data_IF_400274059602
#
_entry.id   IF_400274059602
#
_cell.length_a   1.000
_cell.length_b   1.000
_cell.length_c   1.000
_cell.angle_alpha   90.00
_cell.angle_beta   90.00
_cell.angle_gamma   90.00
#
_symmetry.space_group_name_H-M   'P 1'
#
loop_
_entity.id
_entity.type
_entity.pdbx_description
1 polymer ?
#
# COMPACT_ATOMS: atom_id res chain seq x y z
N UNK A 1 -12.51 32.10 -16.73
CA UNK A 1 -13.80 31.80 -16.34
C UNK A 1 -14.16 29.82 -16.41
N UNK A 2 -13.37 29.55 -17.13
CA UNK A 2 -13.57 27.67 -17.00
C UNK A 2 -12.54 27.19 -15.76
N UNK A 3 -11.55 27.63 -15.49
CA UNK A 3 -11.07 27.12 -13.87
C UNK A 3 -11.98 27.81 -12.56
N UNK A 4 -12.31 28.80 -12.65
CA UNK A 4 -13.16 29.11 -11.82
C UNK A 4 -14.67 28.04 -11.59
N UNK A 5 -15.39 27.91 -12.89
CA UNK A 5 -16.36 26.42 -12.70
C UNK A 5 -16.02 25.36 -12.49
N UNK A 6 -14.82 24.96 -12.61
CA UNK A 6 -14.04 23.79 -12.09
C UNK A 6 -13.88 23.78 -11.11
N UNK A 7 -13.29 24.52 -10.23
CA UNK A 7 -13.13 24.84 -8.83
C UNK A 7 -14.39 24.97 -7.94
N UNK A 8 -15.57 25.06 -8.50
CA UNK A 8 -16.67 25.72 -7.99
C UNK A 8 -17.31 24.19 -8.03
N UNK A 9 -17.33 23.06 -9.00
CA UNK A 9 -17.57 21.88 -8.70
C UNK A 9 -17.17 21.05 -7.67
N UNK A 10 -15.60 21.22 -8.04
CA UNK A 10 -14.83 20.32 -7.31
C UNK A 10 -15.41 20.60 -5.95
N UNK A 11 -15.45 21.85 -5.15
CA UNK A 11 -15.80 22.21 -3.62
C UNK A 11 -17.23 21.48 -3.49
N UNK A 12 -17.81 21.90 -4.74
CA UNK A 12 -19.38 21.02 -4.63
C UNK A 12 -19.47 19.69 -4.44
N UNK A 13 -18.10 18.70 -4.89
CA UNK A 13 -18.38 17.52 -4.92
C UNK A 13 -17.77 17.19 -3.04
N UNK A 14 -16.47 17.92 -3.07
CA UNK A 14 -15.84 17.85 -1.45
C UNK A 14 -17.05 18.07 -0.81
N UNK A 15 -17.88 18.92 -0.39
CA UNK A 15 -19.35 18.86 0.87
C UNK A 15 -20.03 17.77 0.57
N UNK A 16 -20.28 17.31 -0.80
CA UNK A 16 -21.22 16.26 -0.80
C UNK A 16 -20.61 15.19 -0.26
N UNK A 17 -19.14 15.09 -0.17
CA UNK A 17 -18.22 13.70 0.36
C UNK A 17 -18.25 13.78 2.24
N UNK A 18 -18.54 15.26 2.36
CA UNK A 18 -18.18 15.66 4.05
C UNK A 18 -19.56 14.68 4.58
N UNK A 19 -20.53 15.44 3.64
CA UNK A 19 -22.15 15.62 4.22
C UNK A 19 -22.11 13.97 4.33
N UNK A 20 -21.97 13.56 2.99
CA UNK A 20 -21.61 11.61 3.62
C UNK A 20 -21.30 10.98 4.00
N UNK A 21 -20.46 11.17 4.19
CA UNK A 21 -19.36 10.99 5.54
C UNK A 21 -19.86 11.07 7.14
N UNK A 22 -20.20 12.14 7.39
CA UNK A 22 -21.15 12.45 8.41
C UNK A 22 -22.24 11.56 8.72
N UNK A 23 -23.07 11.72 7.64
CA UNK A 23 -24.48 11.23 7.82
C UNK A 23 -24.14 9.54 8.44
N UNK A 24 -22.86 8.57 7.77
CA UNK A 24 -22.83 7.66 7.37
C UNK A 24 -21.87 7.19 9.27
N UNK A 25 -21.61 7.93 9.65
CA UNK A 25 -20.44 8.43 11.22
C UNK A 25 -21.68 7.87 11.70
N UNK A 26 -22.75 8.96 11.98
CA UNK A 26 -23.54 8.83 13.41
C UNK A 26 -24.95 8.13 13.17
N UNK A 27 -24.63 7.44 12.10
CA UNK A 27 -25.91 6.57 12.25
C UNK A 27 -26.47 5.33 12.94
N UNK A 28 -24.49 4.88 13.24
CA UNK A 28 -24.65 3.32 14.17
C UNK A 28 -23.51 3.99 15.17
N UNK A 29 -22.62 2.26 15.53
CA UNK A 29 -21.83 2.49 16.23
C UNK A 29 -20.80 1.48 15.60
N UNK A 30 -20.89 1.23 14.40
CA UNK A 30 -20.34 0.12 13.82
C UNK A 30 -18.91 0.82 13.73
N UNK A 31 -17.69 0.21 14.04
CA UNK A 31 -16.69 0.38 13.85
C UNK A 31 -15.58 0.53 12.33
N UNK A 32 -14.66 1.98 11.82
CA UNK A 32 -14.94 2.24 10.49
C UNK A 32 -13.20 1.73 10.86
N UNK A 33 -12.29 1.22 9.58
CA UNK A 33 -11.36 0.56 9.35
C UNK A 33 -11.18 1.50 8.21
N UNK A 34 -9.82 2.11 8.31
CA UNK A 34 -9.47 3.03 6.96
C UNK A 34 -8.44 2.85 6.78
N UNK A 35 -7.87 1.80 5.51
CA UNK A 35 -6.52 1.29 4.80
C UNK A 35 -6.08 1.99 4.60
N UNK A 36 -4.77 2.21 4.72
CA UNK A 36 -3.74 3.27 4.51
C UNK A 36 -2.74 2.97 3.85
N UNK A 37 -2.35 3.50 2.68
CA UNK A 37 -1.04 3.01 1.46
C UNK A 37 -0.26 3.82 1.74
N UNK A 38 -0.57 4.68 2.04
CA UNK A 38 0.97 5.92 1.94
C UNK A 38 0.57 6.58 0.19
N UNK A 39 -0.51 6.43 -0.28
CA UNK A 39 -0.35 6.91 -1.77
C UNK A 39 -1.61 7.86 -1.54
N UNK A 40 -1.70 9.41 -2.52
CA UNK A 40 -2.75 10.37 -2.24
C UNK A 40 -3.94 9.94 -2.12
N UNK A 41 -4.71 8.75 -2.78
CA UNK A 41 -5.89 8.06 -2.67
C UNK A 41 -5.95 7.77 -1.48
N UNK A 42 -5.33 7.33 -0.76
CA UNK A 42 -5.66 7.09 0.73
C UNK A 42 -5.40 7.83 2.03
N UNK A 43 -4.38 9.01 1.58
CA UNK A 43 -3.90 9.98 2.07
C UNK A 43 -5.20 11.13 2.27
N UNK A 44 -6.07 11.71 1.35
CA UNK A 44 -6.66 11.94 1.15
C UNK A 44 -8.23 11.44 1.56
N UNK A 45 -8.20 10.15 1.77
CA UNK A 45 -9.48 9.29 2.18
C UNK A 45 -9.33 9.69 4.05
N UNK A 46 -8.57 9.39 4.26
CA UNK A 46 -7.88 9.87 5.85
C UNK A 46 -8.09 10.82 6.09
N UNK A 47 -7.73 12.20 5.09
CA UNK A 47 -7.78 13.45 5.40
C UNK A 47 -9.11 14.00 5.56
N UNK A 48 -10.07 13.61 5.16
CA UNK A 48 -11.08 13.98 4.71
C UNK A 48 -12.30 13.39 5.63
N UNK A 49 -11.79 12.20 6.40
CA UNK A 49 -12.72 11.57 6.90
C UNK A 49 -12.15 11.95 8.32
N UNK A 50 -11.15 12.27 9.17
CA UNK A 50 -10.48 12.72 10.09
C UNK A 50 -11.18 14.05 10.35
N UNK A 51 -10.99 15.00 8.91
CA UNK A 51 -11.56 16.77 9.18
C UNK A 51 -12.91 16.60 9.37
N UNK A 52 -13.84 16.01 8.80
CA UNK A 52 -15.45 16.01 8.83
C UNK A 52 -15.80 15.42 10.32
N UNK A 53 -15.15 14.23 10.65
CA UNK A 53 -15.82 14.00 12.15
C UNK A 53 -14.96 15.07 13.38
N UNK A 54 -13.89 15.46 13.21
CA UNK A 54 -13.38 16.22 14.52
C UNK A 54 -14.27 17.83 14.41
N UNK A 55 -14.71 18.17 13.28
CA UNK A 55 -15.41 19.54 12.71
C UNK A 55 -16.50 19.73 13.98
N UNK A 56 -17.24 18.58 14.32
CA UNK A 56 -18.50 18.15 14.77
C UNK A 56 -18.95 18.42 15.92
N UNK A 57 -20.10 19.00 16.43
CA UNK A 57 -20.48 19.78 17.32
C UNK A 57 -20.81 18.60 18.55
N UNK A 58 -20.77 17.12 18.00
CA UNK A 58 -21.32 16.29 19.02
C UNK A 58 -19.84 15.48 18.95
N UNK A 59 -19.56 15.15 20.24
CA UNK A 59 -18.33 14.41 20.14
C UNK A 59 -18.11 13.31 19.64
N UNK A 60 -17.46 12.66 18.81
CA UNK A 60 -17.20 11.46 18.21
C UNK A 60 -17.13 10.27 19.28
N UNK A 61 -17.31 9.45 18.56
CA UNK A 61 -17.53 8.29 19.83
C UNK A 61 -17.07 6.89 19.25
N UNK A 62 -17.32 6.96 18.02
CA UNK A 62 -17.42 5.68 16.98
C UNK A 62 -16.08 4.91 16.94
N UNK A 63 -15.34 4.26 17.06
CA UNK A 63 -13.73 4.18 17.44
C UNK A 63 -13.85 3.88 15.56
N UNK A 64 -12.68 4.64 14.71
CA UNK A 64 -11.62 4.48 13.65
C UNK A 64 -10.43 3.97 13.87
N UNK A 65 -10.17 3.20 12.80
CA UNK A 65 -8.96 2.05 13.11
C UNK A 65 -8.06 2.82 11.51
N UNK A 66 -7.12 3.50 12.03
CA UNK A 66 -6.09 3.75 10.72
C UNK A 66 -5.14 2.64 10.16
N UNK A 67 -5.04 1.49 9.65
CA UNK A 67 -4.30 0.68 9.35
C UNK A 67 -3.25 1.18 7.69
N UNK A 68 -1.64 0.71 8.35
CA UNK A 68 -0.95 0.58 7.25
C UNK A 68 -0.35 -0.93 7.32
N UNK A 69 -0.43 -1.64 6.21
CA UNK A 69 -0.27 -2.80 6.04
C UNK A 69 1.88 -2.35 5.40
N UNK A 70 2.35 -2.75 6.03
CA UNK A 70 3.73 -2.40 5.57
C UNK A 70 4.38 -3.85 5.44
N UNK A 71 4.60 -4.07 4.40
CA UNK A 71 5.13 -4.98 3.37
C UNK A 71 6.42 -5.27 3.47
N UNK A 72 7.04 -4.79 4.07
CA UNK A 72 8.55 -4.29 4.31
C UNK A 72 9.64 -4.65 2.95
N UNK A 73 8.93 -4.46 1.99
CA UNK A 73 9.29 -4.30 0.51
C UNK A 73 8.97 -2.73 -0.10
N UNK A 74 8.38 -2.01 0.45
CA UNK A 74 8.11 -0.34 -0.07
C UNK A 74 9.40 0.25 -0.40
N UNK A 75 10.03 0.65 -1.19
CA UNK A 75 10.50 2.36 -0.45
C UNK A 75 11.23 2.67 0.43
N UNK A 76 12.13 2.65 1.76
CA UNK A 76 12.51 2.84 3.15
C UNK A 76 12.01 4.40 3.17
N UNK A 77 12.09 5.05 1.91
CA UNK A 77 11.80 6.86 2.27
C UNK A 77 9.96 6.29 2.10
N UNK A 78 9.61 5.87 1.51
CA UNK A 78 7.99 5.99 1.82
C UNK A 78 7.50 5.16 2.88
N UNK A 79 8.00 4.02 3.08
CA UNK A 79 7.63 3.03 4.90
C UNK A 79 7.76 4.59 5.86
N UNK A 80 9.15 5.08 6.24
CA UNK A 80 9.07 6.18 6.85
C UNK A 80 8.27 7.11 6.84
N UNK A 81 7.99 7.63 5.53
CA UNK A 81 6.76 8.92 5.54
C UNK A 81 5.25 8.02 5.97
N UNK A 82 4.78 6.95 5.57
CA UNK A 82 3.83 6.14 6.03
C UNK A 82 3.27 6.21 7.49
N UNK A 83 4.81 5.92 8.09
CA UNK A 83 5.13 5.90 9.54
C UNK A 83 4.67 7.35 10.70
N UNK A 84 5.82 7.63 9.82
CA UNK A 84 5.42 9.57 10.63
C UNK A 84 3.83 9.88 10.64
N UNK A 85 3.38 9.66 9.43
CA UNK A 85 1.96 10.13 9.20
C UNK A 85 0.99 9.49 10.33
N UNK A 86 1.03 7.99 10.47
CA UNK A 86 0.23 7.73 11.72
C UNK A 86 0.58 8.02 12.90
N UNK A 87 1.79 8.25 13.04
CA UNK A 87 2.05 8.77 14.44
C UNK A 87 1.69 10.40 14.81
N UNK A 88 1.89 11.01 13.71
CA UNK A 88 1.43 12.35 13.33
C UNK A 88 -0.57 12.38 13.85
N UNK A 89 -1.21 11.48 13.38
CA UNK A 89 -2.41 11.41 13.32
C UNK A 89 -2.58 10.69 15.07
N UNK A 90 -1.80 9.62 14.88
CA UNK A 90 -2.34 9.19 16.62
C UNK A 90 -2.01 10.15 17.90
N UNK A 91 -0.93 10.89 18.03
CA UNK A 91 -0.46 12.06 18.44
C UNK A 91 -1.84 13.12 18.63
N UNK A 92 -2.22 13.78 17.75
CA UNK A 92 -3.14 14.72 17.41
C UNK A 92 -4.56 14.03 18.09
N UNK A 93 -4.61 12.73 17.45
CA UNK A 93 -6.18 12.34 18.40
C UNK A 93 -6.57 11.88 19.52
N UNK A 94 -5.30 11.43 19.96
CA UNK A 94 -4.85 11.44 21.86
C UNK A 94 -4.97 12.55 22.55
N UNK A 95 -4.67 13.99 21.56
CA UNK A 95 -4.37 15.07 22.01
C UNK A 95 -6.24 15.74 22.42
N UNK A 96 -6.35 15.63 20.84
CA UNK A 96 -7.92 16.23 20.31
C UNK A 96 -9.22 14.84 21.55
N UNK A 97 -8.77 13.80 22.00
CA UNK A 97 -9.74 12.88 22.93
C UNK A 97 -10.30 12.31 22.14
N UNK A 98 -10.55 12.07 20.54
CA UNK A 98 -11.05 11.38 19.18
C UNK A 98 -10.78 9.69 19.76
N UNK A 99 -11.79 9.09 19.33
CA UNK A 99 -11.71 7.37 19.33
C UNK A 99 -10.91 7.05 17.69
N UNK A 100 -9.93 7.99 17.43
CA UNK A 100 -9.15 7.07 17.12
C UNK A 100 -7.81 5.76 17.32
N UNK A 101 -7.30 5.03 16.16
CA UNK A 101 -6.26 4.06 16.82
C UNK A 101 -5.95 3.94 15.28
N UNK A 102 -4.29 4.39 15.34
CA UNK A 102 -3.56 4.09 14.22
C UNK A 102 -3.13 2.61 14.32
N UNK A 103 -2.74 1.60 13.66
CA UNK A 103 -2.29 0.22 13.42
C UNK A 103 -1.52 0.71 12.13
N UNK A 104 0.12 0.17 12.72
CA UNK A 104 1.29 -0.85 11.40
C UNK A 104 1.11 -2.07 11.72
N UNK A 105 0.46 -3.04 10.69
CA UNK A 105 0.35 -4.36 10.35
C UNK A 105 1.25 -4.49 9.45
N UNK A 106 1.59 -6.05 10.10
CA UNK A 106 2.76 -6.82 9.06
C UNK A 106 2.22 -8.10 8.80
N UNK A 107 2.81 -8.59 7.33
CA UNK A 107 2.65 -10.02 6.92
C UNK A 107 3.56 -10.75 7.80
N UNK A 108 2.79 -11.93 8.53
CA UNK A 108 3.65 -13.07 9.33
C UNK A 108 5.14 -13.22 8.62
N UNK A 109 5.86 -14.27 9.43
CA UNK A 109 7.16 -14.22 8.71
C UNK A 109 7.40 -15.64 7.56
N UNK A 110 6.10 -16.34 7.64
CA UNK A 110 6.02 -17.43 6.78
C UNK A 110 5.70 -17.09 5.17
N UNK A 111 4.85 -15.64 4.94
CA UNK A 111 4.48 -15.10 4.37
C UNK A 111 5.37 -13.58 3.56
N UNK A 112 6.28 -13.52 4.35
CA UNK A 112 7.23 -12.00 3.73
C UNK A 112 8.24 -12.78 2.79
N UNK A 113 8.21 -11.91 2.05
CA UNK A 113 8.60 -11.09 0.73
C UNK A 113 9.92 -12.63 0.35
N UNK A 114 11.00 -12.22 1.14
CA UNK A 114 11.72 -12.31 0.66
C UNK A 114 12.11 -13.96 1.47
N UNK A 115 11.32 -14.73 2.67
CA UNK A 115 10.72 -16.17 3.21
C UNK A 115 10.44 -16.95 1.85
N UNK A 116 9.24 -16.13 1.42
CA UNK A 116 9.20 -16.60 0.23
C UNK A 116 9.95 -17.08 -1.05
N UNK A 117 10.48 -16.31 -1.18
CA UNK A 117 11.19 -16.07 -2.38
C UNK A 117 12.67 -17.15 -1.96
N UNK A 118 13.34 -16.44 -1.24
CA UNK A 118 15.11 -17.04 -1.01
C UNK A 118 14.54 -18.27 -0.22
N UNK A 119 13.56 -18.17 0.80
CA UNK A 119 13.41 -19.68 1.90
C UNK A 119 12.77 -20.83 0.79
N UNK A 120 11.73 -20.57 0.31
CA UNK A 120 10.45 -21.16 -0.44
C UNK A 120 10.77 -21.69 -2.18
N UNK A 121 11.74 -20.84 -2.84
CA UNK A 121 12.01 -20.89 -4.23
C UNK A 121 11.03 -20.15 -5.10
N UNK A 122 9.87 -19.31 -4.07
CA UNK A 122 8.80 -18.67 -5.37
C UNK A 122 9.46 -17.48 -6.57
N UNK A 123 8.79 -17.72 -7.38
CA UNK A 123 9.21 -16.58 -8.03
C UNK A 123 8.89 -14.90 -7.92
N UNK A 124 9.85 -14.24 -8.21
CA UNK A 124 9.32 -12.66 -8.23
C UNK A 124 7.73 -12.43 -8.89
N UNK A 125 6.98 -11.94 -8.34
CA UNK A 125 5.57 -11.63 -8.73
C UNK A 125 5.81 -11.48 -10.31
N UNK A 126 4.78 -12.34 -11.17
CA UNK A 126 4.12 -11.95 -12.51
C UNK A 126 2.87 -11.81 -12.47
N UNK A 127 2.68 -11.47 -13.92
CA UNK A 127 0.94 -10.66 -14.12
C UNK A 127 0.01 -11.72 -13.54
N UNK A 128 0.97 -13.30 -14.20
CA UNK A 128 -0.47 -14.17 -13.99
C UNK A 128 -0.06 -14.88 -12.58
N UNK A 129 1.01 -14.70 -11.43
CA UNK A 129 1.28 -15.05 -10.13
C UNK A 129 1.70 -13.96 -9.05
N UNK A 130 0.58 -13.33 -8.64
CA UNK A 130 0.83 -12.23 -7.81
C UNK A 130 0.50 -12.25 -6.33
N UNK A 131 0.81 -13.46 -5.88
CA UNK A 131 1.15 -13.95 -4.65
C UNK A 131 1.49 -12.68 -3.47
N UNK A 132 1.94 -11.63 -3.59
CA UNK A 132 2.38 -10.64 -3.01
C UNK A 132 1.07 -9.93 -2.19
N UNK A 133 0.18 -9.61 -3.20
CA UNK A 133 -1.13 -8.69 -3.06
C UNK A 133 -1.77 -9.68 -1.97
N UNK A 134 -1.88 -10.49 -2.59
CA UNK A 134 -2.90 -11.88 -1.39
C UNK A 134 -1.94 -11.36 0.07
N UNK A 135 -1.02 -12.24 -0.06
CA UNK A 135 -0.40 -12.66 1.28
C UNK A 135 0.63 -11.07 1.77
N UNK A 136 0.92 -10.30 1.53
CA UNK A 136 1.66 -8.96 2.27
C UNK A 136 0.52 -7.99 2.23
N UNK A 137 -0.48 -7.49 1.76
CA UNK A 137 -1.48 -6.69 1.85
C UNK A 137 -2.64 -7.19 2.36
N UNK A 138 -3.49 -8.04 1.79
CA UNK A 138 -5.21 -8.65 1.79
C UNK A 138 -4.56 -9.46 3.38
N UNK A 139 -4.20 -9.99 3.74
CA UNK A 139 -4.29 -10.93 4.33
C UNK A 139 -3.59 -10.25 6.34
N UNK A 140 -2.76 -9.26 6.00
CA UNK A 140 -2.68 -8.63 7.36
C UNK A 140 -3.89 -7.60 7.78
N UNK A 141 -4.19 -7.23 6.66
CA UNK A 141 -5.54 -6.62 7.27
C UNK A 141 -6.89 -7.40 7.31
N UNK A 142 -7.30 -8.37 6.77
CA UNK A 142 -8.07 -9.65 7.14
C UNK A 142 -7.89 -9.89 8.32
N UNK A 143 -6.82 -10.44 9.10
CA UNK A 143 -6.17 -10.83 10.31
C UNK A 143 -6.82 -9.82 11.13
N UNK A 144 -6.47 -8.64 11.36
CA UNK A 144 -6.98 -7.51 12.07
C UNK A 144 -8.01 -7.12 12.14
N UNK A 145 -9.05 -7.40 10.82
CA UNK A 145 -10.59 -7.41 10.57
C UNK A 145 -11.39 -8.05 11.56
N UNK A 146 -10.45 -9.00 11.41
CA UNK A 146 -11.37 -10.70 12.03
C UNK A 146 -11.07 -10.55 13.37
N UNK A 147 -10.29 -9.92 14.24
CA UNK A 147 -10.49 -9.46 15.84
C UNK A 147 -11.45 -8.55 15.97
N UNK A 148 -11.65 -7.35 15.23
CA UNK A 148 -12.79 -6.34 15.21
C UNK A 148 -14.19 -6.95 15.42
N UNK A 149 -14.24 -7.57 14.37
CA UNK A 149 -15.63 -8.29 14.39
C UNK A 149 -15.90 -9.48 15.19
N UNK A 150 -15.06 -10.05 15.53
CA UNK A 150 -15.16 -10.73 16.87
C UNK A 150 -15.55 -10.16 18.02
N UNK A 151 -15.46 -8.33 18.42
CA UNK A 151 -15.69 -7.95 19.08
C UNK A 151 -17.28 -6.49 18.91
N UNK A 152 -16.96 -6.25 17.14
CA UNK A 152 -18.57 -5.46 17.07
C UNK A 152 -19.37 -6.06 16.42
N UNK A 153 -19.05 -7.34 16.19
CA UNK A 153 -20.40 -8.63 14.52
C UNK A 153 -20.10 -7.96 13.46
N UNK A 154 -19.52 -6.20 13.18
CA UNK A 154 -19.25 -5.87 11.58
C UNK A 154 -18.14 -4.54 12.09
N UNK A 155 -18.24 -4.50 10.43
CA UNK A 155 -17.08 -3.45 10.52
C UNK A 155 -17.39 -2.56 9.01
N UNK A 156 -17.04 -1.42 9.21
CA UNK A 156 -17.07 -0.06 7.62
C UNK A 156 -15.59 -0.59 7.29
N UNK A 157 -15.41 -0.73 5.99
CA UNK A 157 -13.76 -0.62 5.65
C UNK A 157 -13.52 0.89 4.45
N UNK A 158 -12.89 1.81 5.24
CA UNK A 158 -12.69 2.76 3.86
C UNK A 158 -11.43 2.34 3.33
N UNK A 159 -11.96 2.57 2.05
CA UNK A 159 -10.84 2.69 0.77
C UNK A 159 -10.93 3.53 -0.03
N UNK A 160 -9.66 4.15 -0.52
CA UNK A 160 -9.44 5.35 -1.14
C UNK A 160 -8.96 4.62 -2.76
N UNK A 161 -10.54 4.31 -3.22
CA UNK A 161 -10.71 3.87 -4.73
C UNK A 161 -11.21 5.00 -5.20
N UNK A 162 -11.15 5.45 -6.57
CA UNK A 162 -11.70 5.92 -7.69
C UNK A 162 -12.10 5.35 -8.78
N UNK A 163 -13.06 5.64 -9.52
CA UNK A 163 -14.03 5.46 -10.77
C UNK A 163 -13.24 5.96 -11.72
N UNK A 164 -12.51 7.01 -11.90
CA UNK A 164 -11.91 7.38 -12.94
C UNK A 164 -10.51 7.58 -12.24
N UNK A 165 -9.68 6.63 -12.09
CA UNK A 165 -8.32 6.35 -12.42
C UNK A 165 -7.50 5.91 -13.56
N UNK A 166 -7.93 5.33 -14.22
CA UNK A 166 -8.16 5.01 -15.92
C UNK A 166 -8.89 4.16 -16.50
N UNK A 167 -8.97 4.71 -17.75
CA UNK A 167 -9.85 4.01 -18.71
C UNK A 167 -10.12 2.76 -18.52
N UNK A 168 -8.65 1.66 -18.42
CA UNK A 168 -8.95 0.30 -18.28
C UNK A 168 -9.12 -0.34 -16.97
N UNK A 169 -9.33 1.06 -15.78
CA UNK A 169 -9.37 0.33 -14.23
C UNK A 169 -11.15 1.09 -14.61
N UNK A 170 -11.47 1.65 -15.23
CA UNK A 170 -13.02 1.97 -14.57
C UNK A 170 -14.08 1.13 -15.68
N UNK A 171 -13.52 0.82 -16.81
CA UNK A 171 -13.93 -0.75 -17.25
C UNK A 171 -13.39 -2.02 -16.57
N UNK A 172 -12.50 -2.07 -15.56
CA UNK A 172 -12.35 -3.37 -15.03
C UNK A 172 -13.31 -3.19 -13.68
N UNK A 173 -13.61 -2.14 -12.93
CA UNK A 173 -14.51 -1.81 -12.11
C UNK A 173 -15.93 -1.84 -12.14
N UNK A 174 -16.28 -1.34 -13.49
CA UNK A 174 -17.56 -1.48 -14.18
C UNK A 174 -17.92 -3.41 -14.29
N UNK A 175 -17.08 -3.41 -14.92
CA UNK A 175 -17.34 -5.45 -14.84
C UNK A 175 -17.24 -6.34 -14.01
N UNK A 176 -16.40 -5.54 -12.54
CA UNK A 176 -16.50 -6.66 -11.54
C UNK A 176 -17.51 -6.11 -10.21
N UNK A 177 -18.31 -4.83 -10.87
CA UNK A 177 -19.78 -4.37 -10.24
C UNK A 177 -18.89 -3.74 -8.68
N UNK A 178 -17.75 -2.96 -8.63
CA UNK A 178 -17.40 -1.85 -7.79
C UNK A 178 -18.18 -1.16 -7.45
N UNK A 179 -18.85 -1.16 -6.29
CA UNK A 179 -19.95 0.81 -6.68
C UNK A 179 -19.23 1.01 -4.88
N UNK A 180 -19.84 1.86 -5.16
CA UNK A 180 -19.75 2.99 -3.41
C UNK A 180 -19.96 2.03 -2.49
N UNK A 181 -20.46 0.93 -2.46
CA UNK A 181 -20.71 0.32 -1.21
C UNK A 181 -20.63 -1.06 -1.75
N UNK A 182 -19.85 -2.03 -1.43
CA UNK A 182 -19.58 -3.61 -1.67
C UNK A 182 -19.19 -4.26 -0.29
N UNK A 183 -19.33 -5.79 -0.70
CA UNK A 183 -18.51 -7.05 0.22
C UNK A 183 -17.42 -6.96 0.62
N UNK A 184 -17.31 -6.71 1.80
CA UNK A 184 -15.36 -7.48 1.54
C UNK A 184 -15.49 -8.85 1.47
N UNK A 185 -14.55 -9.19 0.18
CA UNK A 185 -14.56 -10.75 -0.14
C UNK A 185 -14.31 -11.51 1.20
N UNK A 186 -14.83 -12.57 1.33
CA UNK A 186 -14.00 -13.46 2.39
C UNK A 186 -13.89 -12.72 3.20
N UNK A 187 -14.75 -11.98 3.64
CA UNK A 187 -15.01 -11.90 5.16
C UNK A 187 -16.44 -11.58 5.53
N UNK A 188 -17.07 -12.25 6.00
CA UNK A 188 -18.58 -11.87 6.79
C UNK A 188 -18.68 -10.98 7.82
N UNK A 189 -19.66 -9.92 8.04
CA UNK A 189 -19.59 -8.68 9.14
C UNK A 189 -18.54 -7.81 8.18
N UNK A 190 -17.85 -7.68 7.16
CA UNK A 190 -16.86 -6.77 7.02
C UNK A 190 -17.72 -6.17 5.31
N UNK A 191 -18.17 -4.91 5.24
CA UNK A 191 -18.81 -3.90 4.45
C UNK A 191 -17.38 -3.02 3.40
N UNK A 192 -17.71 -2.71 2.69
CA UNK A 192 -16.22 -1.52 2.11
C UNK A 192 -17.12 -0.03 1.67
N UNK A 193 -16.78 0.38 1.97
CA UNK A 193 -16.85 2.02 1.40
C UNK A 193 -16.01 2.83 0.98
N UNK A 194 -16.53 3.40 -0.74
CA UNK A 194 -15.12 4.20 -0.99
C UNK A 194 -15.89 5.79 -1.00
N UNK A 195 -15.49 6.71 -0.08
CA UNK A 195 -16.27 8.04 -0.05
C UNK A 195 -15.12 8.62 -1.24
N UNK A 196 -14.32 8.69 -1.55
CA UNK A 196 -13.57 8.99 -3.12
C UNK A 196 -14.20 8.75 -4.00
N UNK A 197 -14.86 7.85 -4.39
CA UNK A 197 -15.38 7.12 -5.61
C UNK A 197 -15.82 7.97 -6.46
N UNK A 198 -16.29 9.05 -6.36
CA UNK A 198 -16.59 9.86 -7.50
C UNK A 198 -15.99 11.04 -8.33
N UNK A 199 -14.39 11.43 -7.21
CA UNK A 199 -13.68 12.25 -7.54
C UNK A 199 -12.82 12.39 -8.11
N UNK A 200 -12.01 12.97 -8.83
CA UNK A 200 -11.15 13.42 -9.98
C UNK A 200 -9.58 12.96 -9.36
N UNK A 201 -8.68 13.02 -10.52
CA UNK A 201 -7.18 13.25 -9.80
C UNK A 201 -7.07 14.44 -9.27
N UNK A 202 -7.46 15.74 -9.78
CA UNK A 202 -7.52 17.17 -9.60
C UNK A 202 -8.33 16.94 -8.18
N UNK A 203 -9.33 17.20 -8.01
CA UNK A 203 -10.27 16.99 -7.27
C UNK A 203 -9.64 16.54 -5.93
N UNK A 204 -8.98 15.13 -5.75
CA UNK A 204 -7.98 14.63 -4.93
C UNK A 204 -6.71 15.71 -4.68
N UNK A 205 -5.83 16.26 -5.45
CA UNK A 205 -4.99 17.11 -5.37
C UNK A 205 -4.75 18.29 -4.95
N UNK A 206 -6.12 19.40 -5.64
CA UNK A 206 -6.62 20.14 -4.93
C UNK A 206 -6.67 19.92 -4.08
N UNK A 207 -7.42 18.82 -2.66
CA UNK A 207 -8.06 19.13 -1.44
C UNK A 207 -6.72 18.83 -0.81
N UNK A 208 -5.96 17.94 -1.05
CA UNK A 208 -4.74 18.30 -0.38
C UNK A 208 -3.59 18.89 -0.48
N UNK A 209 -4.19 19.81 -1.26
CA UNK A 209 -2.85 20.99 -1.27
C UNK A 209 -3.16 22.08 -0.46
N UNK A 210 -5.00 22.41 -0.75
CA UNK A 210 -5.47 23.73 -0.35
C UNK A 210 -5.93 23.25 0.97
N UNK A 211 -5.92 22.00 2.04
CA UNK A 211 -6.37 21.80 3.37
C UNK A 211 -5.04 21.62 3.94
N UNK A 212 -4.59 21.90 4.77
CA UNK A 212 -3.59 21.46 6.38
C UNK A 212 -4.30 20.63 6.81
N UNK A 213 -3.42 19.53 6.95
CA UNK A 213 -4.17 18.45 8.31
C UNK A 213 -4.32 18.78 9.48
N UNK A 214 -5.13 19.17 10.56
CA UNK A 214 -4.55 18.94 12.11
C UNK A 214 -3.75 18.80 12.30
N UNK A 215 -3.22 17.25 12.48
CA UNK A 215 -1.91 16.97 13.03
C UNK A 215 -0.58 17.34 12.34
N UNK A 216 -0.83 18.20 11.24
CA UNK A 216 0.50 19.45 11.03
C UNK A 216 1.18 17.97 10.19
N UNK A 217 0.74 17.55 8.68
CA UNK A 217 1.64 16.64 7.93
C UNK A 217 1.64 17.67 6.66
N UNK A 218 2.62 17.85 6.03
CA UNK A 218 2.87 18.73 4.92
C UNK A 218 2.40 17.82 3.99
N UNK A 219 1.34 18.20 3.03
CA UNK A 219 0.89 17.41 1.62
C UNK A 219 1.85 17.78 0.79
N UNK A 220 2.57 18.78 1.16
CA UNK A 220 3.81 18.94 -0.18
C UNK A 220 4.52 17.92 -0.53
N UNK A 221 5.22 17.43 0.56
CA UNK A 221 6.13 16.41 0.81
C UNK A 221 5.67 15.72 -0.27
N UNK A 222 4.33 14.93 0.11
CA UNK A 222 3.59 13.64 -0.53
C UNK A 222 3.97 14.19 -2.29
N UNK A 223 3.27 14.91 -2.79
CA UNK A 223 3.49 15.87 -3.91
C UNK A 223 5.05 15.69 -4.19
N UNK A 224 5.99 16.34 -3.57
CA UNK A 224 7.45 15.89 -3.83
C UNK A 224 7.70 14.73 -4.18
N UNK A 225 7.17 13.55 -3.23
CA UNK A 225 7.70 12.12 -3.75
C UNK A 225 6.41 11.74 -4.98
N UNK A 226 5.60 12.42 -5.73
CA UNK A 226 4.72 12.11 -6.52
C UNK A 226 5.63 12.57 -8.25
N UNK A 227 6.08 14.05 -7.45
CA UNK A 227 6.94 14.56 -8.57
C UNK A 227 8.28 14.02 -9.04
N UNK A 228 8.79 12.96 -8.00
CA UNK A 228 10.28 12.56 -7.74
C UNK A 228 11.29 13.98 -8.12
N UNK A 229 10.74 15.02 -6.81
CA UNK A 229 11.70 16.37 -6.62
C UNK A 229 11.65 17.19 -8.23
N UNK A 230 10.87 16.58 -9.19
CA UNK A 230 10.60 17.73 -10.01
C UNK A 230 9.32 18.42 -9.94
N UNK A 231 9.86 20.06 -10.05
CA UNK A 231 8.97 21.01 -9.56
C UNK A 231 7.94 21.57 -11.45
N UNK A 232 8.47 20.84 -12.07
CA UNK A 232 7.84 21.04 -13.32
C UNK A 232 7.01 19.77 -13.91
N UNK A 233 6.82 18.67 -13.22
CA UNK A 233 5.53 17.90 -13.27
C UNK A 233 4.27 18.30 -12.76
N UNK A 234 2.98 18.53 -13.49
CA UNK A 234 1.67 18.28 -13.50
C UNK A 234 1.31 17.40 -12.80
N UNK A 235 0.55 17.63 -11.46
CA UNK A 235 -0.08 16.61 -10.83
C UNK A 235 -1.17 15.33 -11.81
N UNK A 236 -1.57 16.31 -12.74
CA UNK A 236 -2.19 15.47 -14.39
C UNK A 236 -0.69 14.87 -15.10
N UNK A 237 0.42 14.84 -14.90
CA UNK A 237 1.31 13.99 -15.88
C UNK A 237 1.40 12.52 -15.12
N UNK A 238 0.64 12.07 -14.43
CA UNK A 238 0.59 10.94 -13.52
C UNK A 238 1.48 10.26 -12.92
N UNK A 239 2.27 10.89 -12.44
CA UNK A 239 3.08 11.34 -11.39
C UNK A 239 4.17 9.80 -11.54
N UNK A 240 4.71 9.70 -9.82
CA UNK A 240 5.56 8.54 -9.61
C UNK A 240 3.92 7.79 -9.15
N UNK A 241 4.08 6.19 -9.74
CA UNK A 241 3.15 5.26 -8.80
C UNK A 241 3.92 4.83 -8.10
N UNK A 242 3.65 4.97 -6.63
CA UNK A 242 3.81 4.44 -5.32
C UNK A 242 3.74 2.72 -5.72
N UNK A 243 5.06 1.61 -5.63
CA UNK A 243 4.89 0.09 -5.57
C UNK A 243 6.45 -0.24 -4.77
N UNK A 244 6.29 -1.72 -4.49
CA UNK A 244 7.44 -2.15 -3.78
C UNK A 244 8.58 -2.43 -4.86
N UNK A 245 9.70 -2.11 -4.43
CA UNK A 245 11.00 -2.12 -5.23
C UNK A 245 11.26 -3.28 -5.76
N UNK A 246 10.82 -4.34 -5.13
CA UNK A 246 10.61 -5.67 -5.50
C UNK A 246 10.39 -6.17 -6.62
N UNK A 247 8.89 -5.07 -7.29
CA UNK A 247 8.17 -5.87 -8.60
C UNK A 247 8.91 -5.91 -9.28
N UNK A 248 8.75 -6.99 -9.98
CA UNK A 248 9.02 -7.64 -11.00
C UNK A 248 7.91 -7.69 -12.10
N UNK A 249 6.38 -7.50 -12.01
CA UNK A 249 5.63 -7.55 -12.99
C UNK A 249 5.57 -6.17 -14.05
N UNK A 250 6.12 -5.17 -13.77
CA UNK A 250 6.91 -3.87 -14.41
C UNK A 250 7.74 -4.09 -15.40
N UNK A 251 8.32 -3.58 -16.13
CA UNK A 251 9.37 -3.56 -16.87
C UNK A 251 10.59 -2.92 -16.03
N UNK A 252 10.20 -1.90 -15.62
CA UNK A 252 11.61 -1.22 -15.03
C UNK A 252 10.34 -0.65 -13.61
N UNK A 253 11.41 -0.37 -12.62
CA UNK A 253 10.88 -0.47 -11.72
C UNK A 253 11.07 1.79 -11.13
N UNK A 254 10.22 2.39 -11.90
CA UNK A 254 10.27 3.86 -12.00
C UNK A 254 9.76 4.68 -10.81
N UNK A 255 9.11 3.68 -9.83
CA UNK A 255 9.40 4.50 -8.66
C UNK A 255 10.50 4.45 -7.93
N UNK A 256 11.05 3.45 -7.71
CA UNK A 256 12.79 3.80 -7.29
C UNK A 256 13.25 4.24 -7.65
N UNK A 257 13.54 4.47 -9.27
CA UNK A 257 14.39 5.13 -10.11
C UNK A 257 14.31 6.38 -9.95
N UNK A 258 13.12 7.30 -10.13
CA UNK A 258 12.76 8.50 -9.81
C UNK A 258 13.06 9.23 -8.40
N UNK A 259 12.86 8.07 -7.21
CA UNK A 259 12.93 8.59 -6.24
C UNK A 259 14.67 8.70 -5.60
N UNK A 260 15.28 7.62 -6.14
CA UNK A 260 17.10 7.72 -6.36
C UNK A 260 17.80 8.95 -7.16
N UNK A 261 16.58 9.71 -7.65
CA UNK A 261 17.00 11.30 -8.23
C UNK A 261 16.60 12.29 -7.13
N UNK A 262 15.98 12.12 -5.94
CA UNK A 262 16.10 12.90 -4.87
C UNK A 262 17.36 13.01 -3.91
N UNK A 263 18.38 14.20 -3.77
CA UNK A 263 19.34 14.31 -2.60
C UNK A 263 19.06 13.65 -1.41
N UNK A 264 20.34 12.96 -1.30
CA UNK A 264 20.38 11.53 -0.28
C UNK A 264 19.54 10.56 -0.20
N UNK A 265 18.55 10.30 -1.46
CA UNK A 265 18.24 9.05 -1.53
C UNK A 265 18.89 8.30 -2.70
N UNK A 266 20.05 8.58 -3.81
CA UNK A 266 20.76 7.97 -4.36
C UNK A 266 20.81 6.41 -4.10
N UNK A 267 21.06 6.14 -3.08
CA UNK A 267 21.45 4.89 -2.79
C UNK A 267 20.56 3.72 -2.86
N UNK A 268 18.93 4.27 -3.13
CA UNK A 268 18.10 3.73 -3.46
C UNK A 268 18.35 2.58 -5.62
N UNK A 269 18.95 3.34 -6.07
CA UNK A 269 19.62 2.65 -6.93
C UNK A 269 20.58 1.07 -6.99
N UNK A 270 20.68 1.13 -5.77
CA UNK A 270 21.36 -0.43 -5.78
C UNK A 270 20.00 -1.17 -5.34
N UNK A 271 18.81 -0.63 -4.98
CA UNK A 271 17.74 -1.73 -4.59
C UNK A 271 17.27 -1.96 -6.22
N UNK A 272 17.36 -0.90 -7.07
CA UNK A 272 16.82 -1.18 -8.16
C UNK A 272 18.01 -2.27 -8.84
N UNK A 273 18.89 -2.27 -8.68
CA UNK A 273 20.17 -3.27 -9.31
C UNK A 273 19.99 -4.78 -8.96
N UNK A 274 19.41 -4.59 -7.39
CA UNK A 274 19.46 -6.08 -6.79
C UNK A 274 18.08 -6.61 -7.70
N UNK A 275 17.09 -5.48 -8.02
CA UNK A 275 16.08 -6.35 -8.59
C UNK A 275 15.69 -6.50 -9.61
N UNK A 276 16.55 -5.54 -10.31
CA UNK A 276 16.95 -6.00 -12.00
C UNK A 276 17.94 -7.38 -12.03
N UNK A 277 18.88 -7.68 -11.02
CA UNK A 277 19.44 -9.31 -10.30
C UNK A 277 18.49 -10.09 -10.72
N UNK A 278 17.35 -10.06 -9.95
CA UNK A 278 16.41 -10.88 -9.36
C UNK A 278 15.47 -11.14 -10.61
N UNK A 279 15.25 -10.48 -11.60
CA UNK A 279 14.62 -11.11 -13.07
C UNK A 279 15.81 -11.70 -13.78
N UNK A 280 16.93 -11.08 -13.78
CA UNK A 280 18.28 -12.11 -14.77
C UNK A 280 17.91 -13.43 -14.04
N UNK A 281 17.64 -13.68 -12.99
CA UNK A 281 18.73 -14.92 -12.07
C UNK A 281 16.94 -16.03 -12.32
N UNK A 282 15.54 -15.08 -12.70
CA UNK A 282 14.69 -15.86 -12.65
C UNK A 282 14.06 -16.08 -14.08
N UNK A 283 14.76 -15.31 -14.71
CA UNK A 283 14.71 -15.74 -16.30
C UNK A 283 14.79 -17.00 -16.88
N UNK A 284 16.26 -17.29 -16.48
CA UNK A 284 17.31 -18.42 -16.57
C UNK A 284 17.02 -19.61 -16.54
N UNK A 285 16.49 -21.13 -17.27
CA UNK A 285 16.22 -21.72 -17.21
C UNK A 285 17.03 -22.67 -15.94
N UNK A 286 18.45 -22.47 -16.05
CA UNK A 286 19.56 -23.10 -15.18
C UNK A 286 19.14 -23.06 -13.48
N UNK A 287 18.57 -21.48 -13.55
CA UNK A 287 17.78 -21.13 -12.09
C UNK A 287 16.87 -21.87 -11.72
N UNK A 288 15.69 -22.91 -12.25
CA UNK A 288 14.95 -23.38 -12.06
C UNK A 288 14.58 -24.72 -11.71
N UNK A 289 13.61 -25.31 -11.19
CA UNK A 289 13.41 -26.62 -10.81
C UNK A 289 12.48 -26.81 -12.24
N UNK A 290 12.55 -28.37 -12.96
CA UNK A 290 11.84 -28.40 -13.72
C UNK A 290 10.71 -29.70 -13.06
N UNK A 291 9.15 -29.11 -13.55
CA UNK A 291 8.47 -29.97 -13.22
C UNK A 291 7.74 -30.48 -14.21
N UNK A 292 6.87 -31.44 -13.99
CA UNK A 292 5.82 -32.09 -14.72
C UNK A 292 4.65 -31.90 -14.26
N UNK A 293 3.71 -31.75 -14.98
CA UNK A 293 2.11 -32.13 -14.51
C UNK A 293 1.71 -32.29 -15.93
N UNK A 294 0.60 -33.46 -16.06
CA UNK A 294 -0.43 -34.11 -17.30
C UNK A 294 0.67 -34.21 -18.21
N UNK A 295 1.77 -34.86 -18.63
CA UNK A 295 2.42 -35.08 -19.65
C UNK A 295 3.48 -33.72 -19.79
N UNK A 296 2.77 -32.65 -19.45
CA UNK A 296 3.61 -31.12 -19.47
C UNK A 296 4.60 -30.72 -18.57
N UNK A 297 6.05 -30.13 -19.12
CA UNK A 297 6.88 -29.96 -18.68
C UNK A 297 7.45 -28.64 -18.51
N UNK A 298 7.25 -27.89 -17.60
CA UNK A 298 7.44 -26.46 -16.98
C UNK A 298 8.34 -26.04 -16.19
N UNK A 299 8.54 -24.71 -16.39
CA UNK A 299 9.71 -23.82 -15.58
C UNK A 299 9.25 -23.70 -13.83
N UNK A 300 9.29 -24.50 -12.82
CA UNK A 300 8.57 -24.07 -11.57
C UNK A 300 9.75 -23.38 -10.81
N UNK A 301 9.80 -23.50 -9.41
CA UNK A 301 10.57 -22.25 -8.39
C UNK A 301 11.44 -22.43 -8.73
N UNK A 302 12.59 -21.22 -8.03
CA UNK A 302 13.77 -21.19 -8.17
C UNK A 302 14.48 -22.17 -7.11
N UNK A 303 15.44 -22.46 -8.05
CA UNK A 303 16.48 -23.70 -7.18
C UNK A 303 17.34 -23.48 -6.29
N UNK A 304 17.98 -24.19 -5.29
CA UNK A 304 18.66 -23.70 -4.00
C UNK A 304 19.65 -23.13 -4.32
N UNK A 305 20.61 -23.51 -5.79
CA UNK A 305 21.79 -22.29 -5.78
C UNK A 305 21.60 -20.95 -6.07
N UNK A 306 20.42 -20.78 -7.00
CA UNK A 306 20.17 -19.59 -7.29
C UNK A 306 19.35 -18.74 -6.10
N UNK A 307 18.65 -19.14 -4.91
CA UNK A 307 18.23 -18.87 -3.85
C UNK A 307 19.18 -18.09 -3.14
N UNK A 308 20.69 -19.23 -2.96
CA UNK A 308 21.48 -19.10 -1.96
C UNK A 308 22.63 -17.89 -2.66
N UNK A 309 22.47 -17.83 -3.64
CA UNK A 309 23.84 -16.74 -4.75
C UNK A 309 22.70 -15.60 -4.10
N UNK A 310 20.71 -15.57 -4.65
CA UNK A 310 20.33 -14.12 -4.09
C UNK A 310 20.27 -13.63 -3.03
N UNK A 311 20.51 -14.44 -1.99
CA UNK A 311 20.38 -14.52 -0.56
C UNK A 311 21.97 -13.85 -0.48
N UNK A 312 23.18 -14.21 -0.80
CA UNK A 312 24.04 -13.78 -0.85
C UNK A 312 24.92 -12.32 -1.22
N UNK A 313 23.93 -12.33 -2.72
CA UNK A 313 24.10 -10.61 -2.94
C UNK A 313 23.02 -9.57 -2.64
N UNK A 314 21.90 -10.24 -1.90
CA UNK A 314 20.83 -9.36 -0.81
C UNK A 314 21.89 -8.88 0.26
N UNK A 315 22.85 -9.56 1.05
CA UNK A 315 23.63 -9.74 2.45
C UNK A 315 24.50 -8.56 2.16
N UNK A 316 25.54 -8.50 0.61
CA UNK A 316 26.11 -7.29 0.17
C UNK A 316 25.19 -6.09 0.23
N UNK A 317 24.20 -6.44 -0.38
CA UNK A 317 23.23 -4.96 -0.67
C UNK A 317 23.08 -4.20 0.48
N UNK A 318 22.40 -5.18 1.99
CA UNK A 318 22.49 -4.94 3.14
C UNK A 318 23.62 -3.84 4.01
N UNK A 319 24.74 -4.50 3.12
CA UNK A 319 25.72 -3.98 4.09
C UNK A 319 26.27 -2.83 3.30
N UNK A 320 25.93 -2.88 2.08
CA UNK A 320 26.15 -1.54 1.25
C UNK A 320 25.57 -0.34 1.51
N UNK A 321 24.38 -0.44 1.75
CA UNK A 321 23.23 0.53 2.14
C UNK A 321 23.61 0.94 3.49
N UNK A 322 23.82 0.05 4.04
CA UNK A 322 24.00 0.00 5.89
C UNK A 322 22.90 0.01 6.45
N UNK A 323 21.97 -1.14 5.45
CA UNK A 323 20.26 -1.30 6.59
C UNK A 323 19.84 -2.64 6.26
N UNK A 324 19.49 -3.82 7.45
CA UNK A 324 18.99 -4.62 7.79
C UNK A 324 17.31 -4.55 6.60
N UNK A 325 17.40 -5.39 5.73
CA UNK A 325 16.23 -5.38 4.95
C UNK A 325 16.21 -7.28 5.16
N UNK A 326 16.40 -7.99 5.65
CA UNK A 326 16.12 -9.22 6.56
C UNK A 326 15.73 -9.11 7.87
N UNK A 327 15.04 -9.12 8.99
CA UNK A 327 14.95 -9.22 10.01
C UNK A 327 15.51 -10.52 10.15
N UNK A 328 16.50 -10.81 11.63
CA UNK A 328 16.96 -12.28 12.02
C UNK A 328 15.65 -13.18 12.38
N UNK A 329 14.83 -12.98 12.50
CA UNK A 329 13.79 -14.07 12.05
C UNK A 329 13.48 -14.61 10.75
N UNK A 330 13.16 -13.78 9.58
CA UNK A 330 13.45 -14.23 8.34
C UNK A 330 14.80 -14.71 7.95
N UNK A 331 15.95 -13.95 8.33
CA UNK A 331 17.09 -14.85 8.17
C UNK A 331 17.09 -16.71 8.65
N UNK A 332 16.56 -17.04 9.73
CA UNK A 332 16.45 -17.98 10.81
C UNK A 332 15.57 -18.80 9.47
N UNK A 333 14.32 -18.42 9.34
CA UNK A 333 13.78 -19.21 8.69
C UNK A 333 14.25 -19.69 6.83
N UNK A 334 14.65 -18.58 6.69
CA UNK A 334 15.20 -19.11 5.29
C UNK A 334 16.40 -20.13 5.52
N UNK A 335 17.31 -20.19 6.35
CA UNK A 335 18.27 -21.17 6.08
C UNK A 335 17.43 -22.68 6.81
N UNK A 336 16.47 -22.26 7.47
CA UNK A 336 15.49 -24.04 8.56
C UNK A 336 15.16 -24.35 6.76
N UNK A 337 14.53 -23.88 6.03
CA UNK A 337 13.46 -24.34 5.09
C UNK A 337 14.75 -24.82 3.85
N UNK A 338 15.89 -24.06 3.85
CA UNK A 338 16.84 -24.66 3.07
C UNK A 338 17.99 -26.08 3.52
N UNK A 339 17.89 -25.99 4.71
CA UNK A 339 17.74 -27.44 5.39
C UNK A 339 16.79 -28.61 5.43
N UNK A 340 15.91 -28.85 5.63
CA UNK A 340 14.13 -28.73 5.20
C UNK A 340 14.41 -29.92 3.61
N UNK A 341 15.20 -29.10 3.23
CA UNK A 341 14.87 -29.22 1.38
C UNK A 341 16.57 -30.37 1.15
N UNK A 342 16.84 -30.53 1.83
CA UNK A 342 18.21 -31.30 1.65
C UNK A 342 18.17 -32.76 2.33
N UNK A 343 16.86 -33.22 2.94
CA UNK A 343 16.30 -34.36 3.74
C UNK A 343 15.55 -34.55 2.38
#
# INVERSE_FOLDING_TARGET
MENSILLKDSKKKIEKVKSEIENIYYRDQTPWVIAYSGGKDSTMTVQIVLETIAKQKKQPNKEIHILYADTKVEPPPLINNARTFLKKIQQWAKKEGLPIKTEIIYPQIKDRFFVLMLGKGYLPPTRYFRWCTDRLKVRPIKNYIKKLIKVHDRCIVLLGMRSKESATRDRGLKKRGYSKWMPFEGLKGAIIYTPILELSIEDVWNYLLENEPPWGTDNTFLRTLYSGGDSNCSLSCGGIRFGCWVCTVVKKDRCTERLSKIPGWEWLEDLVKYRDLMLQIRNKPENRIWKQNNGSSYLGPLNLKARKYLYYRLKILENKINQKILSQEEDRMIHELWKLEKK
#
